data_IF_785719984810
#
_entry.id   IF_785719984810
#
_cell.length_a   1.000
_cell.length_b   1.000
_cell.length_c   1.000
_cell.angle_alpha   90.00
_cell.angle_beta   90.00
_cell.angle_gamma   90.00
#
_symmetry.space_group_name_H-M   'P 1'
#
loop_
_entity.id
_entity.type
_entity.pdbx_description
1 polymer ?
#
# COMPACT_ATOMS: atom_id res chain seq x y z
N UNK A 1 -14.52 -18.27 15.00
CA UNK A 1 -13.87 -17.34 14.38
C UNK A 1 -11.93 -17.82 14.62
N UNK A 2 -11.84 -18.44 14.05
CA UNK A 2 -9.92 -18.96 14.21
C UNK A 2 -9.10 -17.62 14.59
N UNK A 3 -7.97 -17.69 15.65
CA UNK A 3 -7.49 -16.57 15.50
C UNK A 3 -6.41 -16.22 14.76
N UNK A 4 -6.38 -15.27 14.02
CA UNK A 4 -5.53 -14.24 13.69
C UNK A 4 -4.18 -15.21 13.78
N UNK A 5 -2.97 -15.77 13.21
CA UNK A 5 -2.11 -15.74 13.59
C UNK A 5 -1.28 -14.74 14.36
N UNK A 6 -0.72 -15.40 15.66
CA UNK A 6 0.01 -13.84 16.48
C UNK A 6 0.83 -13.35 15.11
N UNK A 7 0.50 -11.65 15.22
CA UNK A 7 1.34 -10.91 14.67
C UNK A 7 3.01 -10.19 15.12
N UNK A 8 2.51 -11.07 16.40
CA UNK A 8 3.83 -10.73 17.44
C UNK A 8 5.06 -10.60 16.57
N UNK A 9 5.27 -11.92 16.16
CA UNK A 9 7.09 -12.16 15.25
C UNK A 9 7.07 -10.13 14.28
N UNK A 10 6.01 -9.75 14.04
CA UNK A 10 6.60 -8.98 12.63
C UNK A 10 5.68 -7.94 13.18
N UNK A 11 5.60 -7.29 14.34
CA UNK A 11 5.16 -5.76 14.71
C UNK A 11 6.01 -5.06 14.64
N UNK A 12 7.20 -5.33 14.68
CA UNK A 12 8.94 -4.46 14.54
C UNK A 12 8.93 -4.25 12.80
N UNK A 13 8.58 -5.25 12.17
CA UNK A 13 8.87 -5.81 10.86
C UNK A 13 8.09 -5.35 9.48
N UNK A 14 6.75 -4.90 9.81
CA UNK A 14 5.69 -5.02 9.10
C UNK A 14 4.90 -4.12 9.31
N UNK A 15 4.01 -3.13 8.59
CA UNK A 15 3.08 -2.20 8.56
C UNK A 15 1.84 -2.64 7.97
N UNK A 16 0.65 -2.38 7.55
CA UNK A 16 -0.33 -2.57 7.43
C UNK A 16 -1.68 -1.34 6.48
N UNK A 17 -2.01 -1.67 5.74
CA UNK A 17 -2.92 -0.78 5.66
C UNK A 17 -4.40 -1.45 5.80
N UNK A 18 -5.56 -0.61 5.81
CA UNK A 18 -6.88 -1.35 5.87
C UNK A 18 -7.73 -1.62 4.62
N UNK A 19 -8.19 -2.48 4.46
CA UNK A 19 -9.07 -2.66 3.07
C UNK A 19 -10.41 -2.29 3.09
N UNK A 20 -11.49 -1.78 1.76
CA UNK A 20 -12.39 -1.11 1.68
C UNK A 20 -13.71 -2.48 2.47
N UNK A 21 -13.33 -3.51 3.01
CA UNK A 21 -14.52 -4.37 3.24
C UNK A 21 -13.52 -5.01 5.04
N UNK A 22 -12.83 -4.11 5.25
CA UNK A 22 -12.40 -4.30 6.47
C UNK A 22 -13.43 -3.56 7.41
N UNK A 23 -13.36 -3.69 8.72
CA UNK A 23 -13.94 -2.96 9.92
C UNK A 23 -13.26 -2.24 10.66
N UNK A 24 -13.94 -1.40 11.59
CA UNK A 24 -13.56 -0.79 12.71
C UNK A 24 -12.60 -1.34 13.74
N UNK A 25 -13.02 -3.11 13.40
CA UNK A 25 -12.61 -4.17 14.67
C UNK A 25 -11.51 -4.10 14.30
N UNK A 26 -11.06 -4.71 13.24
CA UNK A 26 -9.74 -4.57 12.24
C UNK A 26 -8.96 -3.40 12.24
N UNK A 27 -9.40 -2.68 11.94
CA UNK A 27 -9.18 -1.07 12.44
C UNK A 27 -7.89 -1.09 13.68
N UNK A 28 -8.86 -1.32 14.46
CA UNK A 28 -8.49 -0.98 16.28
C UNK A 28 -7.67 -1.99 16.55
N UNK A 29 -7.36 -3.72 15.74
CA UNK A 29 -6.95 -4.47 16.56
C UNK A 29 -5.00 -4.56 15.51
N UNK A 30 -4.92 -3.81 14.61
CA UNK A 30 -4.14 -3.48 13.73
C UNK A 30 -3.49 -2.21 14.55
N UNK A 31 -4.25 -1.25 15.45
CA UNK A 31 -3.40 -0.32 15.57
C UNK A 31 -2.74 -0.62 16.91
N UNK A 32 -4.14 -1.58 17.64
CA UNK A 32 -3.05 -2.00 19.32
C UNK A 32 -1.82 -3.17 18.81
N UNK A 33 -1.93 -3.61 17.35
CA UNK A 33 -0.29 -3.93 17.53
C UNK A 33 0.71 -2.76 16.57
N UNK A 34 0.45 -1.65 16.58
CA UNK A 34 1.35 -1.15 16.19
C UNK A 34 2.18 -0.82 14.71
N UNK A 35 0.78 -1.65 14.03
CA UNK A 35 1.62 -2.15 12.62
C UNK A 35 0.61 -1.02 11.72
N UNK A 36 -0.49 -0.42 12.15
CA UNK A 36 -1.42 0.33 11.25
C UNK A 36 -0.71 1.89 10.93
N UNK A 37 -1.41 1.88 9.43
CA UNK A 37 -0.34 3.31 8.89
C UNK A 37 -1.40 3.74 7.77
N UNK A 38 -2.44 3.65 8.26
CA UNK A 38 -3.73 4.21 7.41
C UNK A 38 -3.98 5.60 8.31
N UNK A 39 -3.03 6.88 6.89
CA UNK A 39 -3.23 8.35 7.28
C UNK A 39 -2.15 8.64 7.91
N UNK A 40 -0.89 8.09 8.02
CA UNK A 40 0.12 7.93 8.50
C UNK A 40 1.59 7.79 7.82
N UNK A 41 2.47 8.55 8.82
CA UNK A 41 4.10 8.21 8.06
C UNK A 41 4.53 7.43 9.13
N UNK A 42 5.20 6.01 8.92
CA UNK A 42 6.26 5.34 9.29
C UNK A 42 7.27 5.25 9.39
N UNK A 43 8.51 5.05 10.05
CA UNK A 43 9.90 4.71 9.50
C UNK A 43 10.21 2.68 10.41
N UNK A 44 10.38 2.45 9.32
CA UNK A 44 10.85 1.05 9.66
C UNK A 44 11.85 0.45 8.87
N UNK A 45 12.93 0.30 8.84
CA UNK A 45 13.86 -0.19 8.73
C UNK A 45 14.83 0.34 7.56
N UNK A 46 14.60 1.77 8.13
CA UNK A 46 15.37 3.00 7.80
C UNK A 46 14.55 3.47 6.24
N UNK A 47 13.64 2.93 5.83
CA UNK A 47 12.19 3.51 4.85
C UNK A 47 11.55 4.06 5.51
N UNK A 48 10.90 5.09 4.95
CA UNK A 48 9.83 5.81 4.72
C UNK A 48 8.99 5.64 4.81
N UNK A 49 7.61 5.43 4.93
CA UNK A 49 6.35 4.49 4.71
C UNK A 49 5.21 5.21 4.69
N UNK A 50 4.39 5.69 3.97
CA UNK A 50 3.07 6.43 3.70
C UNK A 50 2.02 5.08 3.30
N UNK A 51 1.07 5.45 4.70
CA UNK A 51 -0.44 4.51 4.22
C UNK A 51 -1.04 5.17 3.87
N UNK A 52 -2.14 4.51 2.97
CA UNK A 52 -3.81 4.85 3.17
C UNK A 52 -4.89 3.98 3.33
N UNK A 53 -5.26 3.57 3.98
CA UNK A 53 -6.42 2.91 4.38
C UNK A 53 -8.02 3.05 3.41
N UNK A 54 -8.21 1.64 3.53
CA UNK A 54 -9.59 0.91 2.29
C UNK A 54 -10.72 1.93 2.99
N UNK A 55 -10.71 1.80 4.51
CA UNK A 55 -12.41 2.17 5.61
C UNK A 55 -12.50 3.65 5.14
N UNK A 56 -11.78 4.83 4.65
CA UNK A 56 -12.10 6.28 4.76
C UNK A 56 -10.71 6.97 4.07
N UNK A 57 -10.60 6.27 2.78
CA UNK A 57 -9.49 6.53 1.91
C UNK A 57 -9.49 8.33 1.94
N UNK A 58 -10.83 9.13 2.05
CA UNK A 58 -10.65 10.19 1.75
C UNK A 58 -10.08 10.42 3.39
N UNK A 59 -9.99 10.42 4.19
CA UNK A 59 -9.73 11.21 5.49
C UNK A 59 -8.44 10.85 5.70
N UNK A 60 -7.48 9.54 5.22
CA UNK A 60 -6.51 9.18 5.07
C UNK A 60 -5.40 9.64 4.13
N UNK A 61 -6.27 10.14 3.06
CA UNK A 61 -5.70 10.73 2.25
C UNK A 61 -4.95 12.18 2.59
N UNK A 62 -6.06 13.25 3.16
CA UNK A 62 -5.81 14.36 3.95
C UNK A 62 -5.21 14.09 5.15
N UNK A 63 -5.15 13.57 5.96
CA UNK A 63 -3.94 13.48 7.00
C UNK A 63 -2.39 13.05 6.38
N UNK A 64 -2.25 12.12 5.76
CA UNK A 64 -0.97 11.80 5.16
C UNK A 64 -0.17 13.25 4.38
N UNK A 65 -1.07 13.58 3.76
CA UNK A 65 -0.95 15.01 2.38
C UNK A 65 -0.24 16.22 4.27
N UNK A 66 -1.11 16.54 4.92
CA UNK A 66 -0.76 17.17 6.00
C UNK A 66 0.74 16.73 6.66
N UNK A 67 0.50 15.32 6.62
CA UNK A 67 1.95 14.91 7.47
C UNK A 67 3.28 15.06 6.63
N UNK A 68 3.08 14.60 5.17
CA UNK A 68 4.44 14.44 4.09
C UNK A 68 4.82 16.57 4.11
N UNK A 69 3.98 17.19 4.30
CA UNK A 69 4.24 18.96 4.18
C UNK A 69 5.48 18.91 5.42
N UNK A 70 5.67 17.82 6.39
CA UNK A 70 6.59 18.44 7.79
C UNK A 70 7.18 17.15 7.25
N UNK A 71 6.98 16.04 7.39
CA UNK A 71 8.12 14.54 7.40
C UNK A 71 8.77 15.07 5.69
N UNK A 72 8.76 15.22 4.29
CA UNK A 72 9.45 15.38 3.53
C UNK A 72 8.83 13.68 2.75
N UNK A 73 10.00 13.67 2.09
CA UNK A 73 9.37 12.51 0.88
C UNK A 73 9.56 11.22 1.48
N UNK A 74 8.55 10.25 0.69
CA UNK A 74 8.20 8.93 1.02
C UNK A 74 9.13 7.82 0.47
N UNK A 75 9.75 6.86 0.62
CA UNK A 75 10.32 5.46 0.68
C UNK A 75 9.10 4.67 -0.58
N UNK A 76 8.13 4.74 0.59
CA UNK A 76 7.02 3.41 -0.10
C UNK A 76 5.54 4.10 -0.13
N UNK A 77 4.62 3.60 -0.90
CA UNK A 77 3.88 4.42 -0.41
C UNK A 77 2.71 2.87 -0.58
N UNK A 78 1.80 3.02 0.59
CA UNK A 78 1.27 1.55 0.73
C UNK A 78 -0.45 2.18 0.84
N UNK A 79 -1.12 1.88 -0.35
CA UNK A 79 -2.87 2.28 -0.66
C UNK A 79 -3.81 1.23 -0.81
N UNK A 80 -4.49 1.18 -0.20
CA UNK A 80 -5.42 -0.22 -0.71
C UNK A 80 -5.98 0.16 -1.72
N UNK A 81 -6.45 1.11 -2.55
CA UNK A 81 -7.41 1.55 -3.87
C UNK A 81 -6.28 1.79 -4.85
N UNK A 82 -5.88 1.29 -5.90
CA UNK A 82 -4.51 1.98 -7.14
C UNK A 82 -5.22 3.31 -7.19
N UNK A 83 -4.18 3.76 -7.36
CA UNK A 83 -3.99 4.96 -8.35
C UNK A 83 -5.02 4.79 -9.68
N UNK A 84 -5.60 6.16 -9.82
CA UNK A 84 -6.49 6.34 -11.86
C UNK A 84 -5.66 5.98 -12.11
N UNK A 85 -5.72 5.30 -13.52
CA UNK A 85 -4.98 5.05 -14.56
C UNK A 85 -3.62 3.77 -14.55
N UNK A 86 -3.02 3.30 -13.12
CA UNK A 86 -2.00 2.52 -13.42
C UNK A 86 -2.72 1.29 -12.29
N UNK A 87 -2.44 -0.35 -12.88
CA UNK A 87 -3.11 -1.46 -12.95
C UNK A 87 -4.18 -1.30 -12.00
N UNK A 88 -4.81 -0.41 -12.42
CA UNK A 88 -6.83 -0.65 -12.28
C UNK A 88 -7.74 -0.93 -13.04
N UNK A 89 -7.49 -1.76 -13.76
CA UNK A 89 -8.67 -2.25 -14.68
C UNK A 89 -8.95 -3.88 -14.24
N UNK A 90 -10.32 -3.53 -14.47
CA UNK A 90 -11.20 -4.46 -13.70
C UNK A 90 -11.32 -5.90 -14.82
N UNK A 91 -11.45 -7.04 -14.48
CA UNK A 91 -12.31 -8.03 -15.72
C UNK A 91 -12.91 -7.16 -16.99
N UNK A 92 -13.99 -6.36 -16.56
CA UNK A 92 -14.61 -5.70 -17.47
C UNK A 92 -14.06 -4.58 -17.83
N UNK A 93 -12.89 -4.36 -17.71
CA UNK A 93 -12.02 -3.38 -18.47
C UNK A 93 -12.21 -2.07 -17.74
N UNK A 94 -13.26 -2.00 -17.05
CA UNK A 94 -13.39 -0.51 -16.10
C UNK A 94 -12.25 -0.10 -15.51
N UNK A 95 -12.06 1.01 -15.46
CA UNK A 95 -10.78 1.74 -14.21
C UNK A 95 -11.20 2.34 -12.93
N UNK A 96 -11.25 1.70 -11.75
CA UNK A 96 -11.23 1.46 -10.50
C UNK A 96 -10.48 2.61 -9.79
N UNK A 97 -9.34 2.99 -10.52
CA UNK A 97 -8.14 3.20 -9.63
C UNK A 97 -9.03 4.93 -9.25
N UNK A 98 -8.22 5.27 -8.00
CA UNK A 98 -8.62 6.70 -7.14
C UNK A 98 -7.93 7.70 -7.95
N UNK A 99 -8.39 9.57 -8.45
CA UNK A 99 -7.63 10.07 -8.81
C UNK A 99 -7.42 11.02 -7.46
N UNK A 100 -7.65 10.73 -6.18
CA UNK A 100 -6.69 11.76 -5.15
C UNK A 100 -5.66 10.52 -4.86
N UNK A 101 -6.15 9.17 -5.10
CA UNK A 101 -4.41 8.84 -5.08
C UNK A 101 -3.10 8.77 -5.69
N UNK A 102 -3.67 8.98 -7.26
CA UNK A 102 -2.65 9.29 -8.05
C UNK A 102 -1.74 10.64 -7.86
N UNK A 103 -2.79 11.54 -7.32
CA UNK A 103 -2.60 12.66 -7.31
C UNK A 103 -1.40 12.96 -5.79
N UNK A 104 -1.69 12.27 -4.96
CA UNK A 104 -1.23 11.76 -3.75
C UNK A 104 0.08 11.30 -4.14
N UNK A 105 0.23 10.18 -4.84
CA UNK A 105 1.59 9.97 -5.17
C UNK A 105 2.68 11.00 -5.91
N UNK A 106 1.87 11.65 -6.72
CA UNK A 106 2.82 12.75 -7.34
C UNK A 106 3.35 13.42 -6.36
N UNK A 107 2.16 14.07 -5.62
CA UNK A 107 3.08 14.84 -4.65
C UNK A 107 4.29 14.34 -3.69
N UNK A 108 4.21 12.87 -3.16
CA UNK A 108 4.81 12.44 -1.99
C UNK A 108 6.28 11.67 -3.04
N UNK A 109 5.76 11.46 -4.79
CA UNK A 109 6.97 10.78 -5.42
C UNK A 109 7.65 9.68 -4.81
N UNK A 110 6.88 9.06 -4.22
CA UNK A 110 6.98 7.87 -3.58
C UNK A 110 8.50 6.79 -4.56
N UNK A 111 9.16 6.32 -4.35
CA UNK A 111 10.41 5.15 -5.04
C UNK A 111 9.21 3.96 -5.34
N UNK A 112 8.65 3.42 -4.62
CA UNK A 112 7.19 2.39 -4.58
C UNK A 112 6.12 2.88 -4.45
N UNK A 113 5.22 2.53 -5.14
CA UNK A 113 3.86 2.72 -4.58
C UNK A 113 2.87 0.89 -4.74
N UNK A 114 2.54 0.48 -3.36
CA UNK A 114 1.89 -0.64 -3.65
C UNK A 114 0.62 -0.40 -2.99
N UNK A 115 -0.22 -1.39 -3.84
CA UNK A 115 -1.61 -1.30 -3.69
C UNK A 115 -1.86 -2.73 -4.28
N UNK A 116 -3.57 -2.81 -3.67
CA UNK A 116 -4.37 -4.32 -4.10
C UNK A 116 -5.72 -3.71 -4.48
N UNK A 117 -6.80 -3.85 -3.96
CA UNK A 117 -8.71 -4.16 -4.31
C UNK A 117 -8.69 -4.65 -5.78
N UNK A 118 -7.63 -4.37 -6.68
CA UNK A 118 -8.01 -4.49 -8.14
C UNK A 118 -7.67 -6.46 -8.14
N UNK A 119 -8.00 -7.06 -8.01
CA UNK A 119 -7.42 -8.79 -8.11
C UNK A 119 -7.71 -9.32 -9.41
N UNK A 120 -7.47 -8.32 -10.40
CA UNK A 120 -7.65 -8.41 -11.99
C UNK A 120 -6.20 -8.09 -12.67
N UNK A 121 -5.77 -7.22 -12.30
CA UNK A 121 -4.06 -6.38 -12.43
C UNK A 121 -2.89 -6.72 -11.46
N UNK A 122 -3.23 -8.09 -11.39
CA UNK A 122 -1.58 -8.37 -10.82
C UNK A 122 -0.55 -7.55 -11.67
N UNK A 123 0.68 -6.93 -11.35
CA UNK A 123 1.86 -6.42 -11.97
C UNK A 123 2.57 -5.32 -11.50
N UNK A 124 3.93 -5.35 -12.27
CA UNK A 124 4.18 -3.85 -11.60
C UNK A 124 4.39 -3.05 -13.27
N UNK A 125 4.64 -1.64 -13.36
CA UNK A 125 4.99 -1.12 -14.15
C UNK A 125 5.64 0.35 -13.15
N UNK A 126 6.69 1.22 -14.27
CA UNK A 126 6.84 2.38 -13.88
C UNK A 126 6.34 3.24 -13.99
N UNK A 127 5.50 4.70 -13.40
CA UNK A 127 4.74 5.86 -14.10
C UNK A 127 5.08 7.11 -13.17
N UNK A 128 5.64 8.21 -14.10
CA UNK A 128 6.27 9.47 -13.64
C UNK A 128 7.38 9.31 -12.58
N UNK A 129 7.64 8.02 -12.79
CA UNK A 129 8.74 8.12 -11.54
C UNK A 129 9.03 7.08 -10.17
N UNK A 130 8.01 6.46 -10.66
CA UNK A 130 7.41 5.64 -9.43
C UNK A 130 7.05 4.28 -9.86
N UNK A 131 7.98 3.09 -9.13
CA UNK A 131 7.58 1.86 -9.42
C UNK A 131 5.98 1.17 -8.89
N UNK A 132 5.17 1.32 -9.52
CA UNK A 132 3.78 0.92 -8.81
C UNK A 132 4.12 -0.81 -8.65
N UNK A 133 3.25 -1.56 -7.86
CA UNK A 133 3.64 -2.50 -7.75
C UNK A 133 1.77 -3.21 -7.46
N UNK A 134 1.14 -4.07 -7.86
CA UNK A 134 0.21 -5.00 -7.70
C UNK A 134 0.72 -6.23 -7.38
N UNK A 135 0.74 -6.86 -6.19
CA UNK A 135 1.16 -8.45 -5.71
C UNK A 135 -0.19 -9.61 -6.35
N UNK A 136 -1.12 -8.61 -6.67
CA UNK A 136 -2.53 -9.87 -7.07
C UNK A 136 -2.89 -10.30 -5.45
N UNK A 137 -3.87 -11.24 -5.78
CA UNK A 137 -4.56 -11.53 -4.42
C UNK A 137 -3.74 -12.59 -3.67
N UNK A 138 -3.26 -12.65 -2.18
CA UNK A 138 -2.67 -13.56 -1.33
C UNK A 138 -3.88 -15.03 -1.43
N UNK A 139 -4.69 -14.90 -1.32
CA UNK A 139 -5.42 -15.95 -1.40
C UNK A 139 -5.12 -17.01 -2.95
N UNK A 140 -4.59 -16.60 -4.04
CA UNK A 140 -3.99 -17.22 -5.00
C UNK A 140 -2.62 -17.56 -4.87
N UNK A 141 -1.91 -17.42 -3.34
CA UNK A 141 -0.90 -17.79 -3.17
C UNK A 141 0.34 -16.40 -3.63
N UNK A 142 -0.36 -15.57 -4.56
CA UNK A 142 0.44 -14.40 -4.82
C UNK A 142 1.21 -13.08 -3.87
N UNK A 143 2.34 -13.18 -4.24
CA UNK A 143 3.15 -11.57 -3.47
C UNK A 143 4.09 -11.32 -4.22
N UNK A 144 4.46 -10.43 -3.97
CA UNK A 144 5.74 -9.07 -4.01
C UNK A 144 6.80 -9.29 -3.70
N UNK A 145 8.39 -9.77 -4.24
CA UNK A 145 9.48 -9.66 -3.44
C UNK A 145 10.10 -7.85 -4.59
N UNK A 146 10.82 -7.08 -3.46
CA UNK A 146 11.12 -5.75 -3.91
C UNK A 146 11.94 -6.05 -3.15
N UNK A 147 13.42 -5.46 -3.87
CA UNK A 147 14.23 -5.29 -3.43
C UNK A 147 14.89 -3.64 -3.83
N UNK A 148 14.95 -3.00 -3.14
CA UNK A 148 15.63 -1.32 -3.00
C UNK A 148 17.05 -1.65 -2.47
N UNK A 149 17.64 -0.79 -3.42
CA UNK A 149 18.54 0.12 -3.28
C UNK A 149 19.07 1.51 -3.15
N UNK A 150 20.01 2.09 -3.69
CA UNK A 150 19.97 3.60 -3.20
C UNK A 150 19.02 4.12 -4.84
N UNK A 151 19.92 2.99 -5.96
CA UNK A 151 19.62 3.79 -6.94
C UNK A 151 18.32 3.40 -7.77
N UNK A 152 17.83 1.61 -7.30
CA UNK A 152 17.35 1.32 -8.14
C UNK A 152 16.23 0.13 -7.51
N UNK A 153 15.04 -0.22 -8.06
CA UNK A 153 14.08 -0.95 -7.79
C UNK A 153 13.82 -2.28 -8.50
N UNK A 154 13.98 -3.38 -7.94
CA UNK A 154 13.78 -4.42 -8.49
C UNK A 154 12.68 -5.04 -8.17
N UNK A 155 11.90 -5.91 -8.73
CA UNK A 155 10.48 -6.43 -8.56
C UNK A 155 10.26 -8.01 -8.97
N UNK A 156 9.64 -8.45 -8.24
CA UNK A 156 9.54 -9.92 -8.73
C UNK A 156 8.46 -10.53 -7.81
N UNK A 157 7.38 -10.88 -9.37
CA UNK A 157 6.15 -11.49 -8.66
C UNK A 157 6.15 -13.09 -8.56
N UNK A 158 5.85 -13.28 -7.30
CA UNK A 158 6.12 -14.68 -6.72
C UNK A 158 4.82 -15.15 -6.74
N UNK A 159 4.88 -16.82 -6.40
CA UNK A 159 3.40 -17.72 -5.84
C UNK A 159 4.00 -18.49 -4.52
N UNK A 160 3.04 -18.45 -3.51
CA UNK A 160 3.22 -19.31 -2.56
C UNK A 160 2.88 -21.01 -3.64
N UNK A 161 3.89 -21.65 -4.41
CA UNK A 161 3.70 -23.26 -4.75
C UNK A 161 4.56 -23.67 -4.12
#
# INVERSE_FOLDING_TARGET
MKPLRSWEPFKDRAVAVTGNVDDISVRRYLQSLGVLIDGRVRELGGLRLGGVGGIDHAGDVMALRSDLSKAGRLDVLVTHHPPKGVLDRTFMGVRVGLKSIRELSLMAKPRVHLFGHVHESPGHQAYEGIVAVNPGPLRDGRYALIELTETDVKVSLRSLA
#
